data_IF_012925772886
#
_entry.id   IF_012925772886
#
_cell.length_a   1.000
_cell.length_b   1.000
_cell.length_c   1.000
_cell.angle_alpha   90.00
_cell.angle_beta   90.00
_cell.angle_gamma   90.00
#
_symmetry.space_group_name_H-M   'P 1'
#
loop_
_entity.id
_entity.type
_entity.pdbx_description
1 polymer ?
#
# COMPACT_ATOMS: atom_id res chain seq x y z
N UNK A 1 -66.59 -27.26 -12.77
CA UNK A 1 -65.11 -27.32 -12.38
C UNK A 1 -64.23 -27.49 -13.36
N UNK A 2 -63.42 -26.38 -13.04
CA UNK A 2 -62.85 -25.37 -13.84
C UNK A 2 -61.74 -25.68 -14.35
N UNK A 3 -60.99 -25.70 -15.53
CA UNK A 3 -59.89 -26.01 -15.75
C UNK A 3 -58.47 -25.30 -15.21
N UNK A 4 -57.42 -25.90 -14.96
CA UNK A 4 -56.03 -24.89 -15.51
C UNK A 4 -54.23 -25.58 -15.39
N UNK A 5 -53.70 -26.02 -16.20
CA UNK A 5 -52.58 -25.96 -16.22
C UNK A 5 -51.94 -26.72 -15.68
N UNK A 6 -51.05 -27.78 -15.59
CA UNK A 6 -49.79 -28.54 -15.77
C UNK A 6 -48.91 -27.87 -16.65
N UNK A 7 -47.95 -26.78 -16.05
CA UNK A 7 -46.87 -26.42 -17.18
C UNK A 7 -45.40 -26.26 -16.56
N UNK A 8 -44.50 -26.82 -16.58
CA UNK A 8 -43.29 -26.61 -16.32
C UNK A 8 -42.17 -25.88 -15.72
N UNK A 9 -41.83 -26.97 -14.71
CA UNK A 9 -40.49 -26.41 -13.93
C UNK A 9 -39.47 -27.55 -14.17
N UNK A 10 -38.90 -26.55 -15.58
CA UNK A 10 -37.46 -27.14 -15.81
C UNK A 10 -36.55 -25.45 -15.43
N UNK A 11 -36.16 -25.81 -13.97
CA UNK A 11 -35.62 -24.66 -13.52
C UNK A 11 -33.89 -24.76 -13.85
N UNK A 12 -33.38 -24.34 -14.94
CA UNK A 12 -32.21 -24.30 -15.39
C UNK A 12 -31.23 -24.17 -14.07
N UNK A 13 -30.39 -25.15 -13.37
CA UNK A 13 -29.45 -24.76 -12.24
C UNK A 13 -28.11 -24.12 -12.90
N UNK A 14 -28.24 -22.45 -12.92
CA UNK A 14 -26.97 -22.43 -13.41
C UNK A 14 -26.78 -21.31 -11.75
N UNK A 15 -25.85 -21.74 -10.80
CA UNK A 15 -25.74 -21.22 -9.62
C UNK A 15 -24.56 -19.52 -10.00
N UNK A 16 -25.49 -18.91 -10.16
CA UNK A 16 -25.02 -17.34 -10.19
C UNK A 16 -23.77 -17.32 -9.16
N UNK A 17 -22.73 -17.46 -9.89
CA UNK A 17 -21.21 -16.81 -9.16
C UNK A 17 -22.16 -15.64 -8.25
N UNK A 18 -20.87 -15.80 -6.92
CA UNK A 18 -21.06 -14.38 -6.08
C UNK A 18 -20.63 -13.48 -7.21
N UNK A 19 -21.05 -12.30 -7.52
CA UNK A 19 -20.58 -11.50 -8.09
C UNK A 19 -20.99 -10.24 -7.10
N UNK A 20 -19.84 -9.44 -6.74
CA UNK A 20 -19.63 -8.38 -6.21
C UNK A 20 -18.41 -7.93 -5.49
N UNK A 21 -16.99 -8.23 -6.52
CA UNK A 21 -15.84 -7.48 -6.32
C UNK A 21 -16.18 -5.68 -5.87
N UNK A 22 -16.74 -5.29 -4.70
CA UNK A 22 -17.18 -4.26 -4.83
C UNK A 22 -15.61 -3.59 -4.86
N UNK A 23 -15.78 -2.42 -6.18
CA UNK A 23 -14.75 -1.60 -6.46
C UNK A 23 -14.90 -0.42 -4.96
N UNK A 24 -14.35 -0.98 -4.05
CA UNK A 24 -14.01 -0.07 -2.56
C UNK A 24 -13.23 0.96 -2.67
N UNK A 25 -13.78 2.17 -3.25
CA UNK A 25 -12.55 3.48 -3.22
C UNK A 25 -12.06 3.34 -1.69
N UNK A 26 -10.81 3.34 -1.15
CA UNK A 26 -10.54 2.68 0.41
C UNK A 26 -9.79 4.41 0.69
N UNK A 27 -9.80 5.14 -0.67
CA UNK A 27 -9.66 6.70 -0.36
C UNK A 27 -9.25 7.23 0.83
N UNK A 28 -10.61 7.23 1.74
CA UNK A 28 -10.71 7.78 3.40
C UNK A 28 -9.42 7.08 3.94
N UNK A 29 -9.59 5.71 3.98
CA UNK A 29 -8.56 4.86 4.82
C UNK A 29 -7.13 5.37 4.41
N UNK A 30 -7.40 4.99 3.07
CA UNK A 30 -5.54 5.30 2.75
C UNK A 30 -5.17 6.71 2.86
N UNK A 31 -5.92 7.87 2.85
CA UNK A 31 -5.76 9.19 3.10
C UNK A 31 -5.21 9.06 4.64
N UNK A 32 -5.52 8.56 5.36
CA UNK A 32 -5.30 8.39 7.01
C UNK A 32 -4.29 7.02 7.47
N UNK A 33 -3.77 6.83 6.84
CA UNK A 33 -2.82 6.05 6.81
C UNK A 33 -1.24 6.89 5.82
N UNK A 34 -1.91 7.48 4.86
CA UNK A 34 -0.53 8.55 4.42
C UNK A 34 -0.52 9.96 5.45
N UNK A 35 -1.44 10.22 6.10
CA UNK A 35 -0.95 11.27 7.22
C UNK A 35 -0.04 10.51 8.02
N UNK A 36 -0.78 9.45 8.54
CA UNK A 36 0.28 8.72 9.77
C UNK A 36 1.64 8.93 9.06
N UNK A 37 2.10 8.43 8.44
CA UNK A 37 3.21 8.05 7.86
C UNK A 37 3.92 9.26 7.34
N UNK A 38 3.27 9.75 6.85
CA UNK A 38 3.97 11.51 6.87
C UNK A 38 4.02 12.12 8.13
N UNK A 39 2.98 12.42 8.97
CA UNK A 39 3.64 12.75 10.25
C UNK A 39 5.06 12.49 11.22
N UNK A 40 5.02 10.88 10.74
CA UNK A 40 5.71 9.94 11.27
C UNK A 40 7.18 10.29 10.71
N UNK A 41 7.02 10.47 9.13
CA UNK A 41 8.41 10.17 8.78
C UNK A 41 9.15 11.95 9.18
N UNK A 42 8.31 13.05 9.44
CA UNK A 42 8.58 14.32 9.84
C UNK A 42 9.42 14.24 11.36
N UNK A 43 9.10 13.13 12.26
CA UNK A 43 9.43 13.07 13.18
C UNK A 43 10.67 12.45 13.35
N UNK A 44 10.90 11.46 12.40
CA UNK A 44 11.97 10.64 12.26
C UNK A 44 13.35 10.89 11.40
N UNK A 45 12.85 11.95 10.22
CA UNK A 45 13.61 12.11 9.88
C UNK A 45 13.82 13.68 9.36
N UNK A 46 13.70 14.35 10.11
CA UNK A 46 13.19 15.99 10.11
C UNK A 46 14.33 16.79 9.62
N UNK A 47 15.41 16.15 9.31
CA UNK A 47 16.22 17.02 8.28
C UNK A 47 16.71 16.57 7.19
N UNK A 48 15.82 14.94 6.58
CA UNK A 48 15.41 15.16 5.30
C UNK A 48 14.10 15.20 4.31
N UNK A 49 14.39 16.15 4.01
CA UNK A 49 12.49 16.52 3.44
C UNK A 49 12.34 16.12 1.86
N UNK A 50 13.07 15.17 1.30
CA UNK A 50 13.10 14.81 0.18
C UNK A 50 12.40 13.08 0.97
N UNK A 51 12.94 12.80 2.01
CA UNK A 51 12.13 10.95 2.30
C UNK A 51 10.70 11.02 2.92
N UNK A 52 10.74 12.23 3.73
CA UNK A 52 9.43 12.14 4.48
C UNK A 52 8.46 12.65 3.25
N UNK A 53 8.75 13.90 2.28
CA UNK A 53 7.95 14.01 0.92
C UNK A 53 7.15 13.34 0.09
N UNK A 54 8.27 11.91 0.12
CA UNK A 54 7.87 10.79 -0.98
C UNK A 54 6.25 10.06 -0.02
N UNK A 55 5.71 10.55 1.41
CA UNK A 55 4.52 10.26 1.97
C UNK A 55 3.18 10.70 1.92
N UNK A 56 3.52 12.09 1.71
CA UNK A 56 2.35 13.12 1.22
C UNK A 56 1.66 12.81 0.51
N UNK A 57 2.23 11.98 -0.88
CA UNK A 57 0.90 11.52 -1.61
C UNK A 57 0.00 10.28 -1.31
N UNK A 58 -1.43 10.36 -1.59
CA UNK A 58 -1.94 8.89 -1.47
C UNK A 58 -1.98 8.10 -2.22
N UNK A 59 -1.35 8.14 -3.48
CA UNK A 59 -0.78 7.36 -4.32
C UNK A 59 0.73 6.15 -3.70
N UNK A 60 1.16 7.03 -2.95
CA UNK A 60 2.16 6.43 -2.32
C UNK A 60 1.78 5.11 -1.29
N UNK A 61 0.19 4.69 -0.98
CA UNK A 61 -0.29 4.25 -0.10
C UNK A 61 -1.16 3.20 -1.31
N UNK A 62 -0.50 1.59 -0.67
CA UNK A 62 -0.97 0.46 -1.20
C UNK A 62 -2.61 0.79 -0.93
N UNK A 63 -3.12 0.39 -2.14
CA UNK A 63 -4.70 -0.16 -2.38
C UNK A 63 -4.81 -1.93 -1.36
N UNK A 64 -6.19 -2.26 -0.63
CA UNK A 64 -6.10 -3.65 -0.26
C UNK A 64 -7.33 -4.44 -0.42
N UNK A 65 -7.10 -5.87 -0.05
CA UNK A 65 -8.70 -6.30 -0.50
C UNK A 65 -8.91 -6.94 1.46
N UNK A 66 -9.87 -6.36 1.48
CA UNK A 66 -10.46 -7.34 2.65
C UNK A 66 -10.46 -8.25 2.91
N UNK A 67 -10.09 -8.81 4.18
CA UNK A 67 -10.67 -10.63 4.10
C UNK A 67 -11.79 -11.09 4.33
N UNK A 68 -11.85 -12.38 4.20
CA UNK A 68 -13.93 -12.81 4.25
C UNK A 68 -13.49 -12.94 5.58
N UNK A 69 -12.59 -13.19 6.71
CA UNK A 69 -13.09 -13.34 8.15
C UNK A 69 -12.39 -11.61 8.23
N UNK A 70 -13.63 -11.09 9.21
CA UNK A 70 -13.29 -9.87 8.72
C UNK A 70 -12.86 -9.51 10.46
N UNK A 71 -12.43 -10.40 11.10
CA UNK A 71 -11.40 -10.03 12.41
C UNK A 71 -9.81 -10.44 11.82
N UNK A 72 -9.53 -11.06 11.12
CA UNK A 72 -8.27 -10.92 10.28
C UNK A 72 -8.15 -9.13 9.24
N UNK A 73 -7.06 -8.99 9.77
CA UNK A 73 -6.73 -7.68 8.95
C UNK A 73 -6.33 -7.86 7.52
N UNK A 74 -6.87 -6.63 6.57
CA UNK A 74 -7.02 -6.99 5.02
C UNK A 74 -5.81 -6.93 4.48
N UNK A 75 -5.21 -7.60 3.10
CA UNK A 75 -4.49 -7.87 2.50
C UNK A 75 -3.69 -6.94 1.70
N UNK A 76 -2.46 -6.57 1.45
CA UNK A 76 -2.24 -5.51 0.94
C UNK A 76 -2.21 -5.31 -0.74
N UNK A 77 -2.50 -4.69 -1.74
CA UNK A 77 -1.67 -5.04 -3.00
C UNK A 77 -0.64 -3.81 -3.34
N UNK A 78 0.37 -4.92 -3.68
CA UNK A 78 1.31 -4.19 -4.03
C UNK A 78 1.54 -3.26 -5.40
N UNK A 79 1.92 -2.51 -5.71
CA UNK A 79 1.58 -1.62 -6.60
C UNK A 79 2.89 -1.99 -7.68
N UNK A 80 2.32 -2.58 -8.81
CA UNK A 80 3.76 -3.09 -9.78
C UNK A 80 4.72 -1.66 -10.04
N UNK A 81 4.90 -0.24 -10.08
CA UNK A 81 5.81 0.73 -9.52
C UNK A 81 6.54 0.50 -8.85
N UNK A 82 6.05 0.29 -7.71
CA UNK A 82 7.07 0.24 -6.38
C UNK A 82 8.27 -0.55 -6.00
N UNK A 83 8.86 0.20 -5.65
CA UNK A 83 10.03 -0.56 -5.25
C UNK A 83 10.07 -1.59 -3.96
N UNK A 84 11.17 -3.05 -3.79
CA UNK A 84 11.51 -3.23 -2.37
C UNK A 84 11.79 -2.22 -1.22
N UNK A 85 12.03 -1.87 -1.61
CA UNK A 85 13.02 -0.37 -0.47
C UNK A 85 12.04 0.54 0.10
N UNK A 86 11.29 1.01 -0.81
CA UNK A 86 10.47 1.76 -0.67
C UNK A 86 8.65 1.23 0.23
N UNK A 87 8.52 -0.16 0.05
CA UNK A 87 7.88 -1.07 0.77
C UNK A 87 7.86 -1.45 2.02
N UNK A 88 9.50 -1.77 2.00
CA UNK A 88 10.22 -1.83 3.32
C UNK A 88 9.91 -0.99 4.14
N UNK A 89 10.47 0.85 3.86
CA UNK A 89 10.68 1.82 4.27
C UNK A 89 9.13 2.01 4.63
N UNK A 90 8.23 2.31 4.01
CA UNK A 90 6.98 2.37 4.55
C UNK A 90 6.06 1.37 5.60
N UNK A 91 6.81 0.19 5.44
CA UNK A 91 6.34 -0.64 6.53
C UNK A 91 6.77 -0.41 7.85
N UNK A 92 8.59 0.04 8.18
CA UNK A 92 8.99 0.14 8.95
C UNK A 92 8.01 1.61 9.67
N UNK A 93 7.98 2.64 8.80
CA UNK A 93 6.98 3.48 9.20
C UNK A 93 5.96 3.56 9.92
N UNK A 94 5.23 2.16 9.07
CA UNK A 94 4.31 1.94 9.78
C UNK A 94 4.38 1.61 11.22
N UNK A 95 5.56 0.57 11.63
CA UNK A 95 5.71 0.25 12.83
C UNK A 95 6.51 1.52 13.80
N UNK A 96 7.22 2.12 13.34
CA UNK A 96 7.36 3.64 14.46
C UNK A 96 5.65 4.23 14.56
N UNK A 97 5.42 4.16 13.74
CA UNK A 97 3.85 5.54 14.04
C UNK A 97 3.47 4.09 15.13
N UNK A 98 3.04 3.39 15.04
CA UNK A 98 2.56 2.45 16.10
C UNK A 98 3.02 2.80 17.33
N UNK A 99 4.42 2.69 17.60
CA UNK A 99 5.53 2.63 18.81
C UNK A 99 5.30 4.19 19.57
N UNK A 100 5.21 5.10 18.85
CA UNK A 100 4.67 6.69 18.86
C UNK A 100 3.71 6.78 18.77
N UNK A 101 2.64 5.97 18.57
CA UNK A 101 1.52 6.26 19.17
C UNK A 101 0.99 6.72 20.47
N UNK A 102 -0.10 7.69 20.76
CA UNK A 102 -0.75 8.03 22.11
C UNK A 102 -1.43 6.48 22.71
N UNK A 103 -0.95 5.76 23.77
CA UNK A 103 -1.80 4.95 24.30
C UNK A 103 -3.18 4.86 24.15
N UNK A 104 -4.04 6.18 24.33
CA UNK A 104 -5.49 5.53 23.99
C UNK A 104 -5.86 5.67 22.90
N UNK A 105 -4.63 5.98 21.65
CA UNK A 105 -5.41 5.69 20.17
C UNK A 105 -4.18 4.80 19.36
N UNK A 106 -3.48 4.06 19.89
CA UNK A 106 -2.27 2.83 19.81
C UNK A 106 -3.51 1.82 19.14
N UNK A 107 -4.45 1.26 19.92
CA UNK A 107 -4.82 0.15 19.34
C UNK A 107 -5.55 0.36 18.07
N UNK A 108 -6.64 1.80 17.83
CA UNK A 108 -7.27 2.25 17.05
C UNK A 108 -5.94 2.40 15.44
N UNK A 109 -5.05 3.17 16.04
CA UNK A 109 -3.75 3.44 14.87
C UNK A 109 -3.52 2.26 14.25
N UNK A 110 -2.65 0.95 15.59
CA UNK A 110 -2.75 -0.41 14.82
C UNK A 110 -3.67 -1.14 13.99
N UNK A 111 -5.06 -0.79 14.72
CA UNK A 111 -5.85 -1.90 13.45
C UNK A 111 -5.88 -0.73 12.21
N UNK A 112 -5.97 -0.33 12.10
CA UNK A 112 -5.56 1.07 10.59
C UNK A 112 -4.77 0.49 9.76
N UNK A 113 -3.57 0.38 10.44
CA UNK A 113 -2.30 -0.36 9.66
C UNK A 113 -1.66 -1.16 10.03
N UNK A 114 -2.75 -3.06 10.30
CA UNK A 114 -2.60 -3.57 10.15
C UNK A 114 -2.90 -4.27 8.52
N UNK A 115 -2.10 -5.02 8.38
CA UNK A 115 -2.17 -5.97 6.96
C UNK A 115 -1.66 -7.50 7.51
N UNK A 116 -2.27 -8.25 7.17
CA UNK A 116 -2.19 -9.53 7.58
C UNK A 116 -0.92 -9.80 6.29
N UNK A 117 -1.01 -9.78 5.23
CA UNK A 117 -0.05 -10.48 3.95
C UNK A 117 0.11 -8.97 2.90
N UNK A 118 0.33 -9.36 1.69
CA UNK A 118 0.58 -8.92 0.49
C UNK A 118 0.26 -9.96 -0.41
N UNK A 119 -0.70 -9.45 -1.59
CA UNK A 119 -0.78 -9.83 -2.94
C UNK A 119 -0.44 -9.22 -4.20
N UNK A 120 -0.25 -9.39 -5.39
CA UNK A 120 0.88 -8.88 -6.84
C UNK A 120 -1.11 -8.20 -7.15
N UNK A 121 -1.07 -7.54 -8.07
CA UNK A 121 -1.77 -6.57 -8.62
C UNK A 121 -2.48 -7.69 -9.70
N UNK A 122 -4.16 -7.53 -9.42
CA UNK A 122 -4.61 -8.27 -10.74
C UNK A 122 -4.07 -7.49 -12.05
N UNK A 123 -4.33 -7.96 -13.32
CA UNK A 123 -4.41 -6.97 -14.43
C UNK A 123 -4.82 -5.95 -14.43
N UNK A 124 -6.18 -6.24 -14.12
CA UNK A 124 -7.34 -4.41 -13.96
C UNK A 124 -6.83 -3.91 -13.31
N UNK A 125 -6.26 -4.11 -12.12
CA UNK A 125 -5.69 -3.00 -10.85
C UNK A 125 -4.51 -2.44 -11.66
N UNK A 126 -3.72 -3.59 -11.83
CA UNK A 126 -2.18 -3.00 -12.49
C UNK A 126 -2.51 -1.89 -14.12
N UNK A 127 -3.18 -2.14 -14.29
CA UNK A 127 -3.85 -1.37 -15.77
C UNK A 127 -4.35 0.39 -14.68
N UNK A 128 -4.82 0.18 -13.86
CA UNK A 128 -5.83 1.24 -12.98
C UNK A 128 -4.51 2.32 -11.96
N UNK A 129 -3.70 1.40 -11.99
CA UNK A 129 -2.56 1.91 -11.09
C UNK A 129 -2.07 3.20 -11.89
N UNK A 130 -1.61 4.51 -10.28
CA UNK A 130 -1.42 5.46 -10.55
C UNK A 130 0.04 5.63 -9.78
N UNK A 131 0.84 5.53 -10.71
CA UNK A 131 2.50 5.95 -10.25
C UNK A 131 2.18 7.53 -9.86
N UNK A 132 2.67 7.46 -8.85
CA UNK A 132 3.24 9.24 -8.39
C UNK A 132 4.09 9.62 -8.51
N UNK A 133 4.19 10.84 -9.23
CA UNK A 133 5.46 11.75 -9.97
C UNK A 133 6.43 12.32 -8.86
N UNK A 134 7.08 12.66 -9.03
CA UNK A 134 8.33 13.38 -8.68
C UNK A 134 9.02 12.81 -7.12
N UNK A 135 8.56 11.26 -7.34
CA UNK A 135 9.48 10.24 -6.12
C UNK A 135 10.84 10.45 -6.49
N UNK A 136 11.86 10.01 -5.62
CA UNK A 136 12.93 9.36 -5.96
C UNK A 136 12.90 8.23 -7.04
N UNK A 137 14.32 8.02 -7.52
CA UNK A 137 14.49 6.62 -8.74
C UNK A 137 14.30 5.83 -7.55
N UNK A 138 14.82 5.65 -6.72
CA UNK A 138 14.24 4.74 -5.89
C UNK A 138 13.35 4.01 -5.03
N UNK A 139 12.36 5.02 -5.06
CA UNK A 139 10.98 4.68 -4.81
C UNK A 139 10.28 3.48 -6.58
N UNK A 140 11.01 3.83 -7.34
CA UNK A 140 10.22 3.73 -8.78
C UNK A 140 10.94 1.48 -8.54
N UNK A 141 10.25 0.75 -9.14
CA UNK A 141 10.92 -0.89 -9.33
C UNK A 141 11.41 -0.77 -10.45
N UNK A 142 12.74 -1.62 -10.50
CA UNK A 142 13.66 -1.33 -11.88
C UNK A 142 12.50 -1.73 -12.97
N UNK A 143 12.05 -3.04 -12.62
CA UNK A 143 11.31 -3.44 -13.82
C UNK A 143 10.11 -2.22 -14.18
N UNK A 144 9.70 -1.66 -13.90
CA UNK A 144 8.98 -0.39 -13.96
C UNK A 144 9.65 0.67 -14.51
N UNK A 145 10.46 1.11 -14.35
CA UNK A 145 11.60 1.99 -15.20
C UNK A 145 11.53 1.43 -16.11
N UNK A 146 12.12 0.14 -16.38
CA UNK A 146 12.62 -0.33 -18.12
C UNK A 146 11.05 -0.16 -19.35
N UNK A 147 10.25 -0.38 -18.35
CA UNK A 147 9.06 -0.22 -19.50
C UNK A 147 8.50 1.08 -19.88
N UNK A 148 9.29 2.30 -19.04
CA UNK A 148 9.10 3.59 -19.45
C UNK A 148 10.34 4.11 -20.38
N UNK A 149 9.85 4.85 -21.69
CA UNK A 149 11.03 5.91 -21.97
C UNK A 149 11.21 6.82 -21.22
N UNK A 150 12.75 7.61 -21.97
CA UNK A 150 13.34 8.91 -21.53
C UNK A 150 12.19 10.08 -20.69
N UNK A 151 11.49 10.16 -22.40
CA UNK A 151 10.45 11.23 -21.88
C UNK A 151 9.51 10.91 -20.91
N UNK A 152 8.65 9.75 -20.60
CA UNK A 152 8.22 9.15 -19.59
C UNK A 152 8.97 9.63 -18.50
N UNK A 153 9.78 9.16 -17.74
CA UNK A 153 10.61 9.72 -16.53
C UNK A 153 11.05 10.80 -16.65
N UNK A 154 11.13 11.44 -17.67
CA UNK A 154 11.63 13.14 -17.22
C UNK A 154 9.80 13.49 -17.64
N UNK A 155 9.11 13.32 -17.69
CA UNK A 155 7.33 13.54 -17.19
C UNK A 155 6.87 13.41 -16.05
N UNK A 156 7.31 12.50 -15.33
CA UNK A 156 6.80 11.89 -14.35
C UNK A 156 7.97 12.68 -12.88
N UNK A 157 9.17 13.33 -13.38
CA UNK A 157 9.89 14.04 -12.74
C UNK A 157 10.87 13.36 -12.16
N UNK A 158 11.11 11.84 -12.47
CA UNK A 158 12.00 11.16 -12.29
C UNK A 158 13.44 11.65 -12.93
N UNK A 159 14.69 11.61 -11.24
CA UNK A 159 16.01 12.52 -11.83
C UNK A 159 17.00 11.36 -11.48
N UNK A 160 17.69 10.86 -12.45
CA UNK A 160 18.82 9.93 -12.21
C UNK A 160 19.61 10.53 -11.44
N UNK A 161 19.65 11.15 -10.48
CA UNK A 161 20.32 11.98 -9.41
C UNK A 161 20.07 11.48 -8.34
N UNK A 162 21.01 10.38 -7.58
CA UNK A 162 21.45 10.18 -6.14
C UNK A 162 21.12 10.81 -5.22
N UNK A 163 20.09 10.79 -4.35
CA UNK A 163 19.52 11.79 -3.51
C UNK A 163 20.93 12.01 -2.27
N UNK A 164 21.02 12.99 -1.58
CA UNK A 164 22.43 12.79 -0.43
C UNK A 164 21.71 12.30 0.24
N UNK A 165 20.43 11.41 0.73
CA UNK A 165 20.29 10.51 1.78
C UNK A 165 19.29 10.16 1.24
N UNK A 166 20.19 8.75 0.18
CA UNK A 166 19.15 7.93 0.08
C UNK A 166 18.16 6.84 1.31
N UNK A 167 17.27 6.47 0.11
CA UNK A 167 16.13 5.53 0.76
C UNK A 167 16.40 4.08 1.24
N UNK A 168 17.39 3.86 1.24
CA UNK A 168 18.17 2.54 2.04
C UNK A 168 18.83 3.17 2.79
N UNK A 169 19.43 4.07 2.95
CA UNK A 169 20.32 4.62 4.05
C UNK A 169 18.80 4.62 5.31
N UNK A 170 18.19 5.51 4.42
CA UNK A 170 16.60 5.92 5.28
C UNK A 170 15.94 4.40 6.12
N UNK A 171 15.93 3.48 5.35
CA UNK A 171 15.20 2.32 5.68
C UNK A 171 15.71 1.83 6.83
N UNK A 172 17.63 1.68 6.63
CA UNK A 172 18.55 0.93 7.64
C UNK A 172 18.65 2.02 9.13
N UNK A 173 18.53 3.33 8.88
CA UNK A 173 18.27 3.95 10.10
C UNK A 173 17.14 4.12 11.12
N UNK A 174 15.81 3.76 10.25
CA UNK A 174 14.45 3.78 11.21
C UNK A 174 14.45 2.05 11.44
N UNK A 175 15.46 1.17 10.75
CA UNK A 175 15.41 -0.63 11.51
C UNK A 175 15.87 -0.58 12.94
N UNK A 176 17.33 0.63 12.71
CA UNK A 176 17.96 0.84 14.10
C UNK A 176 17.33 1.34 15.17
N UNK A 177 15.81 1.69 14.76
CA UNK A 177 15.46 2.81 16.08
C UNK A 177 13.82 1.65 15.79
N UNK A 178 13.13 1.18 15.43
CA UNK A 178 12.27 0.31 15.32
C UNK A 178 12.60 -1.35 15.50
N UNK A 179 13.22 -1.76 15.59
CA UNK A 179 13.58 -3.08 15.88
C UNK A 179 15.04 -2.86 16.90
N UNK A 180 13.83 -4.44 17.77
CA UNK A 180 14.87 -4.54 18.97
C UNK A 180 16.12 -5.18 18.71
N UNK A 181 17.33 -4.23 19.75
CA UNK A 181 18.64 -4.78 19.09
C UNK A 181 19.12 -6.13 19.47
N UNK A 182 18.12 -7.37 19.78
CA UNK A 182 17.85 -8.45 20.02
C UNK A 182 17.81 -9.84 18.75
N UNK A 183 17.56 -8.74 17.77
CA UNK A 183 17.71 -9.52 16.37
C UNK A 183 19.26 -9.45 15.47
N UNK A 184 20.16 -10.07 16.00
CA UNK A 184 21.69 -10.32 16.02
C UNK A 184 21.74 -11.50 16.74
N UNK A 185 20.67 -12.76 17.16
CA UNK A 185 20.84 -14.19 17.07
C UNK A 185 19.98 -14.59 16.25
N UNK A 186 19.95 -15.59 15.65
CA UNK A 186 21.11 -16.58 15.18
C UNK A 186 21.33 -16.63 13.53
#
# INVERSE_FOLDING_TARGET
KENQKNRLDEADQNPAAPSTTRKRNHKPERKKVAEYRFQTAVKVFPKYPKVWACFQDLETVSDYEENEDFRLPPRRINPTWRSPVFSELAHELDRATIQLAPQKSKSAISARLARETSREPTEEEAKTELAPMKLPIEAYAQSFLNQLSANEKEQMGIKDLKSDYPLDAALDDIQKTTRPSNSMLE
#
